data_IF_788759568426
#
_entry.id   IF_788759568426
#
_cell.length_a   1.000
_cell.length_b   1.000
_cell.length_c   1.000
_cell.angle_alpha   90.00
_cell.angle_beta   90.00
_cell.angle_gamma   90.00
#
_symmetry.space_group_name_H-M   'P 1'
#
loop_
_entity.id
_entity.type
_entity.pdbx_description
1 polymer ?
#
# COMPACT_ATOMS: atom_id res chain seq x y z
N UNK A 1 -0.87 -26.25 11.43
CA UNK A 1 -0.27 -25.27 11.17
C UNK A 1 -0.83 -23.95 11.86
N UNK A 2 -0.39 -22.90 11.73
CA UNK A 2 -1.44 -22.05 12.54
C UNK A 2 -1.46 -20.87 10.78
N UNK A 3 -2.45 -20.51 10.37
CA UNK A 3 -3.07 -19.56 9.87
C UNK A 3 -2.61 -18.42 9.82
N UNK A 4 -2.21 -17.55 8.71
CA UNK A 4 -1.74 -16.02 9.08
C UNK A 4 -2.55 -14.98 7.54
N UNK A 5 -3.40 -14.15 7.88
CA UNK A 5 -4.26 -13.40 7.12
C UNK A 5 -3.84 -12.41 6.79
N UNK A 6 -3.13 -12.25 5.31
CA UNK A 6 -2.47 -11.05 4.77
C UNK A 6 -3.37 -9.99 4.46
N UNK A 7 -3.95 -8.96 4.87
CA UNK A 7 -5.02 -7.92 4.43
C UNK A 7 -4.82 -7.15 3.65
N UNK A 8 -3.18 -6.18 3.59
CA UNK A 8 -2.71 -5.73 2.64
C UNK A 8 -3.33 -5.74 0.78
N UNK A 9 -3.09 -4.57 0.13
CA UNK A 9 -2.92 -4.77 -1.18
C UNK A 9 -1.59 -5.68 -2.25
N UNK A 10 -1.47 -5.55 -2.98
CA UNK A 10 -0.74 -6.32 -4.13
C UNK A 10 0.29 -4.84 -4.29
N UNK A 11 1.28 -4.67 -4.17
CA UNK A 11 2.35 -6.01 -4.38
C UNK A 11 2.84 -6.50 -2.87
N UNK A 12 2.31 -5.38 -1.99
CA UNK A 12 3.10 -5.85 -0.54
C UNK A 12 2.21 -7.58 0.09
N UNK A 13 1.11 -7.79 -0.53
CA UNK A 13 0.31 -8.78 0.10
C UNK A 13 1.45 -9.88 -0.66
N UNK A 14 1.92 -10.43 -1.52
CA UNK A 14 2.91 -11.84 -2.20
C UNK A 14 3.92 -11.43 -1.14
N UNK A 15 4.57 -10.56 -1.35
CA UNK A 15 5.72 -10.63 -0.57
C UNK A 15 5.75 -10.60 1.26
N UNK A 16 4.75 -10.47 1.96
CA UNK A 16 4.16 -10.72 2.89
C UNK A 16 4.21 -12.45 3.15
N UNK A 17 3.23 -12.81 2.19
CA UNK A 17 3.17 -14.19 2.21
C UNK A 17 4.04 -14.99 2.09
N UNK A 18 5.46 -14.47 1.12
CA UNK A 18 6.61 -15.15 0.56
C UNK A 18 7.12 -15.59 2.35
N UNK A 19 7.62 -14.34 2.49
CA UNK A 19 7.91 -14.04 4.19
C UNK A 19 7.40 -14.94 5.01
N UNK A 20 6.55 -14.97 5.64
CA UNK A 20 5.38 -15.64 6.42
C UNK A 20 5.71 -16.88 6.14
N UNK A 21 5.65 -17.55 5.17
CA UNK A 21 5.33 -19.11 4.65
C UNK A 21 7.13 -19.52 5.16
N UNK A 22 8.34 -19.19 5.09
CA UNK A 22 9.45 -18.82 5.50
C UNK A 22 9.72 -19.03 7.28
N UNK A 23 8.78 -18.42 7.77
CA UNK A 23 8.64 -18.91 9.18
C UNK A 23 7.57 -20.24 9.91
N UNK A 24 6.74 -20.98 9.02
CA UNK A 24 5.86 -22.06 9.42
C UNK A 24 4.48 -21.59 9.77
N UNK A 25 4.16 -20.07 9.53
CA UNK A 25 2.80 -19.30 9.19
C UNK A 25 2.55 -20.43 7.71
N UNK A 26 1.12 -20.79 7.73
CA UNK A 26 0.78 -20.56 6.71
C UNK A 26 -0.16 -19.73 6.66
N UNK A 27 0.17 -18.48 5.12
CA UNK A 27 -0.29 -17.73 4.52
C UNK A 27 -1.67 -17.79 3.82
N UNK A 28 -2.47 -16.78 4.18
CA UNK A 28 -3.69 -16.43 3.53
C UNK A 28 -3.97 -15.34 2.93
N UNK A 29 -3.89 -15.11 1.33
CA UNK A 29 -3.69 -13.48 0.78
C UNK A 29 -5.60 -13.41 0.90
N UNK A 30 -5.50 -12.51 1.42
CA UNK A 30 -7.14 -11.76 1.48
C UNK A 30 -6.95 -10.31 1.59
N UNK A 31 -6.60 -9.70 0.59
CA UNK A 31 -6.14 -8.59 0.45
C UNK A 31 -7.90 -7.65 0.48
N UNK A 32 -8.06 -6.58 1.42
CA UNK A 32 -9.44 -6.19 1.53
C UNK A 32 -9.17 -4.44 0.79
N UNK A 33 -8.10 -4.46 0.08
CA UNK A 33 -8.54 -3.12 -0.93
C UNK A 33 -7.45 -3.28 -2.33
N UNK A 34 -7.74 -2.96 -3.65
CA UNK A 34 -7.09 -3.60 -5.05
C UNK A 34 -6.89 -1.92 -5.19
N UNK A 35 -5.69 -1.80 -5.85
CA UNK A 35 -5.76 -0.37 -5.98
C UNK A 35 -6.15 -0.59 -7.80
N UNK A 36 -7.75 0.81 -7.84
CA UNK A 36 -7.84 0.42 -9.43
C UNK A 36 -7.44 1.93 -9.92
N UNK A 37 -7.92 1.99 -11.47
CA UNK A 37 -7.82 3.20 -12.23
C UNK A 37 -8.75 4.54 -11.92
N UNK A 38 -8.62 5.63 -12.37
CA UNK A 38 -9.21 6.35 -12.23
C UNK A 38 -9.80 6.76 -13.46
N UNK A 39 -10.80 7.61 -13.75
CA UNK A 39 -11.44 8.64 -14.87
C UNK A 39 -10.06 9.99 -14.75
N UNK A 40 -9.50 9.82 -15.53
CA UNK A 40 -8.59 11.44 -15.63
C UNK A 40 -8.47 11.81 -17.18
N UNK A 41 -7.94 13.34 -16.96
CA UNK A 41 -7.38 13.13 -18.64
C UNK A 41 -5.96 14.02 -18.43
N UNK A 42 -5.30 13.50 -19.01
CA UNK A 42 -3.43 14.62 -19.14
C UNK A 42 -3.34 15.88 -19.14
N UNK A 43 -3.35 16.96 -18.21
CA UNK A 43 -2.89 18.22 -18.62
C UNK A 43 -1.94 18.26 -19.94
N UNK A 44 -1.85 19.54 -20.45
CA UNK A 44 -0.76 20.34 -21.39
C UNK A 44 0.58 19.71 -20.56
N UNK A 45 1.34 18.96 -21.00
CA UNK A 45 2.45 18.64 -20.45
C UNK A 45 3.26 19.91 -20.32
N UNK A 46 3.51 21.35 -21.43
CA UNK A 46 4.08 22.19 -20.99
C UNK A 46 4.00 23.10 -19.97
N UNK A 47 3.13 22.75 -19.81
CA UNK A 47 2.61 23.53 -18.03
C UNK A 47 3.62 22.73 -17.19
N UNK A 48 4.00 21.78 -17.24
CA UNK A 48 5.18 20.90 -16.37
C UNK A 48 6.86 20.79 -16.70
N UNK A 49 7.56 20.70 -15.88
CA UNK A 49 8.96 20.43 -16.17
C UNK A 49 9.08 18.97 -15.82
N UNK A 50 8.63 18.24 -14.99
CA UNK A 50 8.76 16.72 -14.58
C UNK A 50 7.73 16.21 -14.04
N UNK A 51 7.34 15.01 -14.49
CA UNK A 51 6.57 14.03 -13.60
C UNK A 51 6.99 13.62 -12.11
N UNK A 52 6.13 14.02 -11.29
CA UNK A 52 6.47 12.76 -9.74
C UNK A 52 5.75 11.94 -9.83
N UNK A 53 6.27 10.49 -9.75
CA UNK A 53 5.67 9.29 -9.25
C UNK A 53 6.54 8.72 -8.01
N UNK A 54 5.53 8.84 -6.70
CA UNK A 54 5.59 8.14 -5.61
C UNK A 54 5.08 7.16 -5.65
N UNK A 55 4.80 6.18 -6.64
CA UNK A 55 4.12 4.88 -6.63
C UNK A 55 4.36 4.20 -7.93
N UNK A 56 4.83 2.93 -7.58
CA UNK A 56 4.81 2.19 -9.24
C UNK A 56 2.93 1.85 -9.84
N UNK A 57 1.79 2.08 -8.90
CA UNK A 57 0.79 2.04 -9.20
C UNK A 57 0.17 2.93 -10.53
N UNK A 58 0.94 4.44 -9.82
CA UNK A 58 0.67 5.56 -10.62
C UNK A 58 0.78 4.98 -12.49
N UNK A 59 2.06 4.30 -12.44
CA UNK A 59 2.78 4.24 -13.77
C UNK A 59 1.68 2.92 -14.49
N UNK A 60 1.51 2.15 -13.79
CA UNK A 60 0.38 0.97 -14.01
C UNK A 60 -1.06 0.85 -14.10
N UNK A 61 -1.57 2.05 -13.50
CA UNK A 61 -2.99 2.43 -13.84
C UNK A 61 -3.15 3.71 -13.97
N UNK A 62 -2.64 4.72 -15.03
CA UNK A 62 -2.55 5.81 -15.96
C UNK A 62 -2.98 5.58 -17.18
N UNK A 63 -2.73 4.23 -17.49
CA UNK A 63 -3.84 4.17 -18.69
C UNK A 63 -2.83 4.94 -20.31
N UNK A 64 -3.53 4.97 -21.07
CA UNK A 64 -3.08 5.56 -21.96
C UNK A 64 -2.47 7.01 -22.27
N UNK A 65 -3.58 7.94 -21.04
CA UNK A 65 -3.00 9.38 -20.63
C UNK A 65 -1.54 9.45 -20.62
N UNK A 66 -0.91 8.66 -19.79
CA UNK A 66 0.69 8.35 -19.73
C UNK A 66 1.03 8.71 -20.78
N UNK A 67 0.83 7.89 -21.96
CA UNK A 67 2.16 8.09 -23.05
C UNK A 67 1.85 9.98 -23.78
N UNK A 68 0.80 10.82 -23.36
CA UNK A 68 0.80 12.17 -23.34
C UNK A 68 1.98 13.01 -22.30
N UNK A 69 2.32 12.54 -21.45
CA UNK A 69 3.09 13.01 -20.76
C UNK A 69 4.59 12.23 -20.88
N UNK A 70 4.24 11.03 -21.57
CA UNK A 70 6.23 10.39 -22.11
C UNK A 70 7.22 11.48 -22.16
N UNK A 71 7.03 12.66 -23.09
CA UNK A 71 8.13 13.69 -23.00
C UNK A 71 8.80 14.48 -21.45
N UNK A 72 7.95 14.29 -20.45
CA UNK A 72 8.64 14.97 -19.44
C UNK A 72 9.46 13.83 -18.68
N UNK A 73 10.68 14.36 -18.11
CA UNK A 73 11.41 13.45 -17.28
C UNK A 73 10.77 13.41 -16.19
N UNK A 74 11.11 12.11 -15.37
CA UNK A 74 10.68 11.26 -14.48
C UNK A 74 11.81 11.98 -13.21
N UNK A 75 10.89 11.95 -12.09
CA UNK A 75 11.64 11.95 -9.98
C UNK A 75 10.63 10.86 -9.86
N UNK A 76 11.11 9.65 -9.00
CA UNK A 76 10.76 8.94 -8.56
C UNK A 76 11.41 8.25 -7.28
N UNK A 77 10.11 8.59 -6.26
CA UNK A 77 10.73 8.64 -4.92
C UNK A 77 11.36 7.30 -4.85
N UNK A 78 11.24 6.24 -5.34
CA UNK A 78 12.38 4.99 -5.15
C UNK A 78 12.38 4.19 -6.07
N UNK A 79 13.03 3.18 -6.15
CA UNK A 79 13.92 2.19 -6.76
C UNK A 79 12.70 1.31 -7.69
N UNK A 80 11.39 0.83 -7.34
CA UNK A 80 10.30 0.22 -7.53
C UNK A 80 9.83 0.86 -8.54
N UNK A 81 9.42 2.23 -7.89
CA UNK A 81 8.72 3.48 -8.79
C UNK A 81 9.50 3.56 -10.19
N UNK A 82 10.98 3.83 -10.22
CA UNK A 82 11.83 3.71 -11.40
C UNK A 82 11.55 2.89 -12.52
N UNK A 83 11.97 2.15 -11.76
CA UNK A 83 11.86 0.68 -12.47
C UNK A 83 10.35 0.18 -13.38
N UNK A 84 9.39 0.98 -12.73
CA UNK A 84 7.76 0.69 -13.83
C UNK A 84 8.01 1.89 -14.47
N UNK A 85 8.34 2.89 -14.24
CA UNK A 85 8.92 3.94 -15.20
C UNK A 85 9.68 3.82 -16.08
N UNK A 86 10.64 3.42 -15.86
CA UNK A 86 11.81 2.93 -17.22
C UNK A 86 11.02 1.60 -18.35
N UNK A 87 10.58 0.73 -17.51
CA UNK A 87 9.63 -0.18 -18.00
C UNK A 87 8.56 0.01 -19.10
N UNK A 88 7.63 0.74 -18.83
CA UNK A 88 6.71 1.92 -19.28
C UNK A 88 7.47 2.75 -20.27
N UNK A 89 8.63 2.74 -20.39
CA UNK A 89 9.38 4.11 -21.41
C UNK A 89 9.66 4.91 -21.16
N UNK A 90 9.25 5.78 -19.96
CA UNK A 90 9.83 6.95 -19.39
C UNK A 90 11.01 7.22 -19.28
N UNK A 91 11.46 8.44 -19.53
CA UNK A 91 13.15 8.74 -19.06
C UNK A 91 13.30 8.99 -16.74
N UNK A 92 13.29 8.32 -16.71
CA UNK A 92 14.15 8.66 -15.11
C UNK A 92 14.81 9.35 -14.67
N UNK A 93 14.87 10.84 -14.53
CA UNK A 93 15.83 11.51 -14.55
C UNK A 93 16.32 11.44 -13.11
N UNK A 94 15.45 11.20 -12.25
CA UNK A 94 15.59 11.37 -10.55
C UNK A 94 14.89 9.92 -9.62
N UNK A 95 16.07 9.30 -9.05
CA UNK A 95 15.73 8.40 -8.22
C UNK A 95 16.11 8.78 -6.86
N UNK A 96 14.61 8.65 -5.91
CA UNK A 96 14.96 9.26 -4.81
C UNK A 96 15.10 7.55 -3.71
N UNK A 97 15.20 7.80 -2.17
CA UNK A 97 15.29 6.71 -1.72
C UNK A 97 13.97 6.06 -0.74
N UNK A 98 13.22 6.54 -1.17
CA UNK A 98 11.83 6.28 -0.78
C UNK A 98 10.98 7.57 0.16
N UNK A 99 11.61 8.82 0.12
CA UNK A 99 10.77 10.05 1.01
C UNK A 99 10.33 10.82 -0.13
N UNK A 100 9.28 11.17 -0.32
CA UNK A 100 8.23 12.29 -1.40
C UNK A 100 8.90 13.36 -1.15
N UNK A 101 9.46 14.25 -0.04
CA UNK A 101 9.39 15.58 0.56
C UNK A 101 11.34 15.75 -0.12
N UNK A 102 11.61 14.29 0.07
CA UNK A 102 13.56 14.57 -0.18
C UNK A 102 13.18 14.39 -1.68
N UNK A 103 12.70 13.55 -2.40
CA UNK A 103 12.46 13.58 -3.70
C UNK A 103 12.25 14.70 -4.51
N UNK A 104 11.24 15.48 -3.99
CA UNK A 104 10.96 17.10 -4.24
C UNK A 104 12.20 17.59 -4.55
N UNK A 105 12.67 17.60 -2.88
CA UNK A 105 13.86 18.42 -2.76
C UNK A 105 15.28 18.20 -3.65
N UNK A 106 15.21 17.29 -3.91
CA UNK A 106 16.41 17.10 -5.03
C UNK A 106 16.03 16.92 -6.08
N UNK A 107 14.14 17.43 -7.27
CA UNK A 107 13.91 17.93 -8.09
C UNK A 107 14.20 19.30 -8.13
N UNK A 108 14.96 20.20 -7.68
CA UNK A 108 14.99 21.77 -7.51
C UNK A 108 14.91 22.11 -8.96
N UNK A 109 16.09 21.83 -9.71
CA UNK A 109 16.13 22.15 -11.26
C UNK A 109 14.52 22.00 -12.19
N UNK A 110 13.38 21.08 -11.34
CA UNK A 110 12.21 21.00 -12.02
C UNK A 110 11.19 21.94 -11.25
N UNK A 111 10.75 22.86 -11.40
CA UNK A 111 10.03 23.93 -10.18
C UNK A 111 8.62 23.42 -10.62
N UNK A 112 8.21 23.09 -11.91
CA UNK A 112 6.60 22.35 -12.01
C UNK A 112 6.63 21.25 -11.86
N UNK A 113 6.33 20.39 -11.01
CA UNK A 113 6.18 18.85 -11.54
C UNK A 113 4.47 18.41 -11.25
N UNK A 114 4.23 17.41 -12.33
CA UNK A 114 3.05 17.15 -11.97
C UNK A 114 3.05 15.59 -11.33
N UNK A 115 2.42 15.73 -10.06
CA UNK A 115 2.70 14.81 -9.57
C UNK A 115 1.02 13.64 -9.43
N UNK A 116 1.58 12.41 -10.81
CA UNK A 116 0.74 11.29 -11.01
C UNK A 116 0.36 10.54 -9.43
N UNK A 117 -0.82 10.97 -8.85
CA UNK A 117 -0.81 10.10 -7.60
C UNK A 117 -2.17 9.63 -7.13
N UNK A 118 -1.64 9.04 -6.15
CA UNK A 118 -3.39 8.33 -5.44
C UNK A 118 -3.92 9.12 -5.27
N UNK A 119 -5.64 8.63 -4.96
CA UNK A 119 -6.76 9.25 -4.75
C UNK A 119 -6.27 9.92 -2.88
N UNK A 120 -5.61 9.14 -2.15
CA UNK A 120 -5.43 9.54 -1.01
C UNK A 120 -3.80 9.67 -0.87
N UNK A 121 -3.39 11.20 -1.26
CA UNK A 121 -2.04 11.03 -1.16
C UNK A 121 -1.66 12.31 -0.31
N UNK A 122 -0.47 12.80 0.21
CA UNK A 122 0.06 13.32 0.54
C UNK A 122 0.21 14.63 0.26
N UNK A 123 0.07 15.88 0.32
CA UNK A 123 0.19 17.32 -0.76
C UNK A 123 1.71 17.85 -0.66
N UNK A 124 2.56 18.12 -1.18
CA UNK A 124 4.05 18.60 -1.53
C UNK A 124 3.92 20.16 -1.75
N UNK A 125 4.51 20.76 -1.39
CA UNK A 125 4.47 22.14 -1.88
C UNK A 125 4.94 22.34 -3.33
N UNK A 126 4.37 23.46 -3.85
CA UNK A 126 4.95 23.28 -5.71
C UNK A 126 4.62 22.14 -5.96
N UNK A 127 3.80 21.48 -6.39
CA UNK A 127 3.62 20.24 -6.25
C UNK A 127 2.20 20.24 -7.27
N UNK A 128 1.77 20.07 -8.31
CA UNK A 128 0.21 19.71 -8.73
C UNK A 128 -0.17 18.32 -8.47
N UNK A 129 -1.03 17.75 -8.00
CA UNK A 129 -0.93 16.77 -7.47
C UNK A 129 -2.48 16.26 -8.65
N UNK A 130 -2.33 15.11 -9.15
CA UNK A 130 -3.69 14.79 -10.16
C UNK A 130 -3.62 12.84 -9.91
N UNK A 131 -4.84 13.11 -8.80
CA UNK A 131 -5.19 11.49 -9.03
C UNK A 131 -5.53 10.53 -9.94
N UNK A 132 -4.82 9.50 -10.15
CA UNK A 132 -4.77 8.60 -11.43
C UNK A 132 -5.44 7.06 -11.28
N UNK A 133 -4.99 7.11 -10.04
CA UNK A 133 -5.72 5.92 -9.21
C UNK A 133 -6.70 5.80 -7.61
N UNK A 134 -6.79 4.87 -7.26
CA UNK A 134 -7.40 4.64 -5.89
C UNK A 134 -7.18 3.25 -5.06
N UNK A 135 -7.16 3.14 -4.09
CA UNK A 135 -7.36 2.43 -3.14
C UNK A 135 -8.73 1.65 -2.64
N UNK A 136 -9.57 0.92 -3.86
CA UNK A 136 -10.77 0.79 -3.66
C UNK A 136 -10.85 -0.46 -2.94
N UNK A 137 -12.23 -0.11 -2.37
CA UNK A 137 -12.90 -1.55 -1.52
C UNK A 137 -12.61 -2.96 -2.48
N UNK A 138 -12.16 -3.82 -1.39
CA UNK A 138 -12.80 -5.41 -2.35
C UNK A 138 -13.64 -5.83 -1.34
N UNK A 139 -14.71 -6.72 -2.72
CA UNK A 139 -15.80 -7.64 -2.28
C UNK A 139 -15.04 -8.67 -1.37
N UNK A 140 -15.25 -8.89 -0.41
CA UNK A 140 -14.70 -10.25 0.77
C UNK A 140 -16.20 -11.18 0.61
N UNK A 141 -16.12 -12.47 0.15
CA UNK A 141 -16.57 -13.22 0.54
C UNK A 141 -16.87 -13.64 2.11
N UNK A 142 -18.07 -13.94 2.30
CA UNK A 142 -18.39 -14.96 4.24
C UNK A 142 -17.36 -15.36 4.57
N UNK A 143 -17.29 -16.56 3.68
CA UNK A 143 -16.75 -17.93 3.71
C UNK A 143 -15.16 -17.65 3.74
N UNK A 144 -14.45 -16.70 2.73
CA UNK A 144 -13.03 -16.41 2.75
C UNK A 144 -12.65 -15.53 4.52
N UNK A 145 -13.78 -14.46 4.60
CA UNK A 145 -14.06 -14.00 6.07
C UNK A 145 -13.66 -15.49 7.25
N UNK A 146 -14.39 -16.33 6.85
CA UNK A 146 -14.09 -17.22 7.94
C UNK A 146 -12.62 -18.10 8.15
N UNK A 147 -11.83 -18.00 7.60
CA UNK A 147 -10.51 -17.94 7.46
C UNK A 147 -9.67 -17.55 8.66
N UNK A 148 -10.59 -16.60 9.04
CA UNK A 148 -9.67 -15.53 9.86
C UNK A 148 -9.93 -16.43 11.15
N UNK A 149 -10.74 -17.54 11.68
CA UNK A 149 -11.11 -18.17 12.72
C UNK A 149 -9.95 -18.96 13.29
N UNK A 150 -9.40 -19.06 14.40
CA UNK A 150 -7.86 -19.53 14.95
C UNK A 150 -6.84 -19.06 14.34
N UNK A 151 -7.04 -17.74 12.98
CA UNK A 151 -6.35 -17.71 12.69
C UNK A 151 -4.84 -16.03 13.19
N UNK A 152 -3.66 -15.88 12.89
CA UNK A 152 -3.55 -14.49 13.09
C UNK A 152 -3.86 -13.39 11.67
N UNK A 153 -4.00 -12.78 11.99
CA UNK A 153 -4.58 -11.41 10.95
C UNK A 153 -3.65 -10.19 10.97
N UNK A 154 -3.14 -10.21 10.07
CA UNK A 154 -1.76 -9.10 9.98
C UNK A 154 -2.62 -7.57 9.59
N UNK A 155 -2.74 -6.84 10.27
CA UNK A 155 -2.62 -5.48 10.08
C UNK A 155 -1.83 -4.22 9.92
N UNK A 156 -1.89 -3.72 8.43
CA UNK A 156 -0.31 -3.01 7.62
C UNK A 156 -0.80 -1.31 7.67
N UNK A 157 -2.39 -1.42 8.82
CA UNK A 157 -3.02 0.02 8.39
C UNK A 157 -4.28 0.16 9.19
N UNK A 158 -4.42 1.32 9.65
CA UNK A 158 -5.59 1.71 10.38
C UNK A 158 -6.81 1.41 9.53
N UNK A 159 -7.05 1.87 8.00
CA UNK A 159 -8.27 1.94 7.36
C UNK A 159 -8.15 0.62 6.93
N UNK A 160 -7.34 -0.69 6.35
CA UNK A 160 -7.59 -1.97 6.37
C UNK A 160 -8.11 -2.61 8.05
N UNK A 161 -7.51 -2.37 9.40
CA UNK A 161 -8.10 -2.69 10.45
C UNK A 161 -9.54 -2.34 10.92
N UNK A 162 -9.89 -1.21 10.69
CA UNK A 162 -11.46 -0.53 10.61
C UNK A 162 -12.40 -1.71 9.69
N UNK A 163 -11.82 -1.77 8.43
CA UNK A 163 -12.28 -2.77 7.10
C UNK A 163 -12.90 -3.90 7.92
N UNK A 164 -11.82 -4.55 8.21
CA UNK A 164 -11.62 -5.74 8.66
C UNK A 164 -12.23 -6.32 10.27
N UNK A 165 -11.88 -5.33 11.19
CA UNK A 165 -13.50 -4.81 12.31
C UNK A 165 -14.83 -5.38 11.96
N UNK A 166 -15.18 -4.32 10.95
CA UNK A 166 -16.65 -4.36 10.39
C UNK A 166 -16.59 -6.08 9.39
N UNK A 167 -16.09 -6.41 8.71
CA UNK A 167 -16.38 -7.46 7.86
C UNK A 167 -16.63 -8.46 9.18
N UNK A 168 -15.47 -8.66 10.03
CA UNK A 168 -16.07 -9.40 11.39
C UNK A 168 -17.01 -9.52 12.34
N UNK A 169 -17.35 -8.48 11.96
CA UNK A 169 -18.49 -8.32 12.66
C UNK A 169 -19.52 -9.00 13.15
N UNK A 170 -19.63 -9.92 12.59
CA UNK A 170 -20.26 -11.21 12.89
C UNK A 170 -19.79 -12.38 13.43
N UNK A 171 -18.25 -12.61 13.22
CA UNK A 171 -17.33 -13.72 13.47
C UNK A 171 -16.77 -13.43 15.24
N UNK A 172 -17.22 -14.40 16.08
CA UNK A 172 -16.79 -14.70 17.26
C UNK A 172 -14.85 -14.05 17.11
N UNK A 173 -15.06 -12.84 17.54
CA UNK A 173 -13.29 -12.12 17.76
C UNK A 173 -12.47 -12.63 18.37
N UNK A 174 -13.44 -13.51 19.71
CA UNK A 174 -12.53 -13.95 20.87
C UNK A 174 -11.70 -15.38 20.30
N UNK A 175 -11.96 -15.39 18.85
CA UNK A 175 -11.60 -17.00 18.28
C UNK A 175 -9.91 -16.33 16.98
N UNK A 176 -9.93 -14.71 16.79
CA UNK A 176 -8.89 -14.08 16.12
C UNK A 176 -7.81 -13.61 16.81
N UNK A 177 -7.32 -13.61 16.86
CA UNK A 177 -5.70 -13.17 17.08
C UNK A 177 -5.02 -12.07 16.07
N UNK A 178 -4.45 -11.02 16.11
CA UNK A 178 -4.21 -9.68 15.41
C UNK A 178 -2.78 -9.64 15.83
N UNK A 179 -2.04 -9.23 14.99
CA UNK A 179 -0.84 -8.82 14.92
C UNK A 179 -1.32 -7.05 13.88
N UNK A 180 -0.82 -6.37 14.66
CA UNK A 180 -1.06 -5.12 14.37
C UNK A 180 0.80 -4.07 13.98
N UNK A 181 0.65 -3.42 12.71
CA UNK A 181 1.84 -2.81 12.59
C UNK A 181 2.31 -1.46 13.55
N UNK A 182 1.32 -0.80 14.47
CA UNK A 182 1.46 0.36 15.29
C UNK A 182 0.26 0.60 16.20
N UNK A 183 0.32 0.66 17.64
CA UNK A 183 -0.77 0.84 18.67
C UNK A 183 -1.51 1.91 17.59
N UNK A 184 -1.56 2.46 17.10
CA UNK A 184 -2.80 3.37 15.73
C UNK A 184 -3.26 2.18 15.29
N UNK A 185 -2.94 1.46 14.53
CA UNK A 185 -3.23 0.43 13.79
C UNK A 185 -3.97 -0.43 14.30
N UNK A 186 -3.62 -1.08 16.15
CA UNK A 186 -4.44 -1.82 16.98
C UNK A 186 -5.68 -1.15 17.34
N UNK A 187 -5.32 0.02 17.53
CA UNK A 187 -6.54 0.73 18.20
C UNK A 187 -7.81 1.21 17.28
N UNK A 188 -7.61 1.28 15.62
CA UNK A 188 -8.29 0.88 14.86
C UNK A 188 -9.09 -0.14 14.75
N UNK A 189 -8.57 -1.30 14.86
CA UNK A 189 -9.43 -2.67 14.86
C UNK A 189 -10.26 -3.08 16.14
N UNK A 190 -10.44 -1.69 16.75
CA UNK A 190 -11.15 -2.26 18.22
C UNK A 190 -10.73 -2.61 19.57
N UNK A 191 -11.63 -3.89 19.98
CA UNK A 191 -11.80 -4.73 21.36
C UNK A 191 -12.74 -5.79 20.88
N UNK A 192 -12.20 -6.41 22.22
CA UNK A 192 -12.72 -8.24 22.10
C UNK A 192 -12.30 -9.13 21.00
N UNK A 193 -10.93 -8.95 20.74
CA UNK A 193 -10.19 -9.95 19.83
C UNK A 193 -9.40 -10.92 20.61
N UNK A 194 -9.18 -12.10 20.34
CA UNK A 194 -8.44 -13.34 21.17
C UNK A 194 -7.09 -13.00 22.04
N UNK A 195 -6.53 -12.02 21.54
CA UNK A 195 -5.13 -11.59 21.18
C UNK A 195 -4.80 -10.01 20.42
N UNK A 196 -3.88 -9.27 20.90
CA UNK A 196 -3.65 -8.11 20.25
C UNK A 196 -2.02 -8.26 20.07
N UNK A 197 -1.12 -8.32 19.24
CA UNK A 197 0.16 -8.47 19.63
C UNK A 197 0.39 -7.25 18.37
N UNK A 198 1.13 -5.48 19.27
CA UNK A 198 1.99 -4.74 18.47
C UNK A 198 2.85 -4.48 18.05
N UNK A 199 3.64 -4.73 16.60
CA UNK A 199 5.08 -5.03 15.94
C UNK A 199 5.99 -3.77 16.84
N UNK A 200 6.93 -4.03 17.16
CA UNK A 200 7.86 -3.05 18.11
C UNK A 200 8.57 -1.87 17.36
N UNK A 201 8.24 -1.79 15.37
CA UNK A 201 8.42 -1.18 15.59
C UNK A 201 7.86 -1.11 13.99
N UNK A 202 7.17 -0.12 13.28
CA UNK A 202 6.98 -0.09 11.40
C UNK A 202 7.71 -0.55 10.62
N UNK A 203 6.84 -1.60 9.71
CA UNK A 203 7.94 -3.07 9.46
C UNK A 203 7.36 -3.76 9.06
N UNK A 204 7.29 -4.67 7.87
CA UNK A 204 6.76 -5.80 7.85
C UNK A 204 7.66 -7.28 8.52
N UNK A 205 9.26 -6.95 8.50
CA UNK A 205 9.88 -8.03 9.24
C UNK A 205 9.44 -8.38 10.57
N UNK A 206 9.35 -6.78 11.49
CA UNK A 206 8.46 -6.81 12.81
C UNK A 206 7.00 -6.82 13.21
N UNK A 207 6.19 -6.81 11.78
CA UNK A 207 5.02 -7.14 12.29
C UNK A 207 4.78 -8.56 11.74
N UNK A 208 5.90 -9.25 11.28
CA UNK A 208 6.19 -10.95 11.04
C UNK A 208 6.16 -11.57 12.15
N UNK A 209 7.13 -10.79 13.27
CA UNK A 209 7.73 -10.85 14.35
C UNK A 209 6.32 -11.46 15.59
N UNK A 210 5.35 -10.51 15.27
CA UNK A 210 4.35 -10.00 15.90
C UNK A 210 3.51 -11.32 15.90
N UNK A 211 3.12 -11.63 14.66
CA UNK A 211 2.35 -12.57 14.34
C UNK A 211 3.00 -14.04 14.81
N UNK A 212 4.06 -14.37 15.07
CA UNK A 212 4.83 -15.61 15.87
C UNK A 212 4.18 -15.24 17.25
N UNK A 213 4.52 -14.51 18.00
CA UNK A 213 3.93 -13.93 18.66
C UNK A 213 2.80 -13.74 19.26
N UNK A 214 1.50 -13.94 18.56
CA UNK A 214 0.29 -13.97 18.96
C UNK A 214 -0.23 -15.15 18.18
N UNK A 215 0.94 -16.14 17.65
CA UNK A 215 0.30 -17.56 17.63
C UNK A 215 0.28 -18.77 18.63
N UNK A 216 1.31 -18.26 19.63
CA UNK A 216 1.12 -18.92 21.22
C UNK A 216 0.53 -17.74 22.34
#
# INVERSE_FOLDING_TARGET
VTRALVLRPEPGNARTCAALAATGLEPVALPLFAAAPLDWSPPDPTAFDALLLTSAQAVRLAGDGLARLAGLPVVAVGAATAAAARAAGLDVAIVGDGDAAAAVARAAAFPRLLHLAGREHVAQPRVSALPVYASEPVVVAPDALAAALDAVVLLHSARAAQRFAMLAGRLPRAQIRLAALSSAVAAAAGGGWAKVVVAERPGDAALIQAALAARD
#
